data_IF_467356124339
#
_entry.id   IF_467356124339
#
_cell.length_a   1.000
_cell.length_b   1.000
_cell.length_c   1.000
_cell.angle_alpha   90.00
_cell.angle_beta   90.00
_cell.angle_gamma   90.00
#
_symmetry.space_group_name_H-M   'P 1'
#
loop_
_entity.id
_entity.type
_entity.pdbx_description
1 polymer ?
#
# COMPACT_ATOMS: atom_id res chain seq x y z
N UNK A 1 0.30 -19.21 -27.03
CA UNK A 1 1.59 -20.03 -27.00
C UNK A 1 1.22 -20.01 -25.31
N UNK A 2 0.42 -20.41 -24.50
CA UNK A 2 0.68 -20.74 -22.86
C UNK A 2 1.24 -21.82 -22.41
N UNK A 3 2.58 -22.07 -21.61
CA UNK A 3 3.23 -23.43 -21.14
C UNK A 3 2.17 -23.76 -19.82
N UNK A 4 1.84 -24.65 -19.96
CA UNK A 4 1.00 -25.09 -18.69
C UNK A 4 2.01 -25.38 -17.85
N UNK A 5 2.48 -24.98 -16.62
CA UNK A 5 3.47 -25.18 -15.53
C UNK A 5 3.52 -26.39 -15.14
N UNK A 6 4.32 -27.22 -15.39
CA UNK A 6 4.42 -28.96 -14.84
C UNK A 6 4.15 -29.10 -13.09
N UNK A 7 3.09 -29.52 -12.80
CA UNK A 7 2.74 -30.26 -11.57
C UNK A 7 4.18 -30.11 -10.85
N UNK A 8 5.27 -30.94 -11.27
CA UNK A 8 6.56 -30.79 -10.75
C UNK A 8 7.21 -29.63 -10.49
N UNK A 9 7.13 -28.34 -11.70
CA UNK A 9 7.56 -27.12 -11.14
C UNK A 9 6.82 -26.16 -10.28
N UNK A 10 5.46 -26.83 -10.26
CA UNK A 10 4.83 -25.74 -9.16
C UNK A 10 5.56 -26.14 -7.56
N UNK A 11 5.47 -28.04 -7.25
CA UNK A 11 6.13 -28.43 -5.96
C UNK A 11 7.48 -28.16 -6.08
N UNK A 12 8.73 -27.39 -6.80
CA UNK A 12 9.81 -27.12 -6.78
C UNK A 12 9.28 -25.85 -5.88
N UNK A 13 8.55 -24.74 -6.71
CA UNK A 13 8.71 -23.38 -6.44
C UNK A 13 7.81 -23.08 -5.72
N UNK A 14 6.71 -24.19 -4.99
CA UNK A 14 6.55 -23.84 -3.33
C UNK A 14 7.23 -24.56 -2.68
N UNK A 15 7.98 -25.27 -2.74
CA UNK A 15 9.34 -25.90 -1.61
C UNK A 15 10.17 -24.49 -1.44
N UNK A 16 10.54 -23.82 -2.95
CA UNK A 16 11.83 -22.80 -2.43
C UNK A 16 10.81 -21.66 -1.75
N UNK A 17 9.47 -21.33 -1.58
CA UNK A 17 8.87 -20.23 -1.10
C UNK A 17 8.65 -20.89 0.17
N UNK A 18 8.42 -21.97 0.51
CA UNK A 18 8.32 -22.68 1.90
C UNK A 18 9.06 -21.97 2.88
N UNK A 19 10.71 -22.35 2.06
CA UNK A 19 11.88 -22.46 2.76
C UNK A 19 12.19 -20.80 2.73
N UNK A 20 12.49 -20.37 2.02
CA UNK A 20 12.08 -18.62 2.33
C UNK A 20 11.23 -18.31 3.02
N UNK A 21 10.62 -18.27 3.10
CA UNK A 21 9.38 -18.07 4.01
C UNK A 21 9.37 -18.27 5.71
N UNK A 22 10.33 -19.53 5.96
CA UNK A 22 10.37 -19.80 7.05
C UNK A 22 11.36 -19.16 7.76
N UNK A 23 12.66 -18.75 6.76
CA UNK A 23 13.68 -17.67 6.78
C UNK A 23 13.21 -16.52 7.23
N UNK A 24 12.63 -16.33 6.66
CA UNK A 24 11.88 -14.64 7.11
C UNK A 24 11.41 -14.75 8.76
N UNK A 25 10.34 -15.67 8.71
CA UNK A 25 10.16 -15.82 9.94
C UNK A 25 10.73 -15.81 11.20
N UNK A 26 11.80 -16.52 11.23
CA UNK A 26 12.32 -16.22 12.39
C UNK A 26 13.03 -15.59 12.79
N UNK A 27 13.13 -14.36 12.02
CA UNK A 27 13.95 -12.96 12.21
C UNK A 27 12.71 -11.96 12.60
N UNK A 28 11.40 -12.65 12.50
CA UNK A 28 10.09 -12.01 12.63
C UNK A 28 10.18 -11.56 14.35
N UNK A 29 9.75 -10.26 15.40
CA UNK A 29 9.74 -10.79 16.23
C UNK A 29 8.07 -10.63 17.02
N UNK A 30 7.22 -11.00 15.58
CA UNK A 30 6.07 -11.23 15.83
C UNK A 30 5.65 -13.03 15.79
N UNK A 31 6.63 -13.78 15.19
CA UNK A 31 6.50 -15.24 15.16
C UNK A 31 6.81 -16.17 16.61
N UNK A 32 5.91 -16.70 16.72
CA UNK A 32 5.89 -18.09 17.32
C UNK A 32 6.74 -18.48 18.78
N UNK A 33 8.57 -18.92 17.31
CA UNK A 33 9.51 -18.76 18.13
C UNK A 33 10.62 -17.96 18.60
N UNK A 34 10.11 -16.57 18.38
CA UNK A 34 10.63 -15.36 18.65
C UNK A 34 10.62 -15.28 20.18
N UNK A 35 9.58 -15.82 21.12
CA UNK A 35 9.68 -15.04 22.79
C UNK A 35 10.66 -15.87 23.08
N UNK A 36 11.41 -16.21 23.21
CA UNK A 36 12.24 -17.15 24.07
C UNK A 36 13.91 -16.41 24.02
N UNK A 37 14.06 -14.73 24.21
CA UNK A 37 14.94 -14.58 24.64
C UNK A 37 15.80 -13.09 23.66
N UNK A 38 15.40 -12.89 22.54
CA UNK A 38 15.87 -12.00 21.85
C UNK A 38 15.66 -10.38 22.62
N UNK A 39 16.76 -10.12 22.91
CA UNK A 39 16.55 -8.18 23.48
C UNK A 39 15.99 -7.57 21.92
N UNK A 40 14.85 -6.89 21.81
CA UNK A 40 15.04 -6.18 21.08
C UNK A 40 16.00 -5.89 20.39
N UNK A 41 16.38 -5.98 18.66
CA UNK A 41 17.47 -5.29 18.36
C UNK A 41 16.86 -3.63 18.40
N UNK A 42 17.90 -3.06 18.76
CA UNK A 42 18.11 -1.76 18.74
C UNK A 42 18.08 -0.88 17.87
N UNK A 43 17.19 0.02 18.13
CA UNK A 43 16.54 0.42 16.35
C UNK A 43 18.18 1.36 16.60
N UNK A 44 18.89 0.68 15.18
CA UNK A 44 19.32 2.24 14.41
C UNK A 44 20.46 1.56 13.83
N UNK A 45 19.94 1.25 12.78
CA UNK A 45 21.32 1.75 11.48
C UNK A 45 19.92 1.65 10.06
N UNK A 46 20.16 2.20 9.55
CA UNK A 46 19.56 2.66 7.40
C UNK A 46 18.37 3.22 7.64
N UNK A 47 17.65 1.52 8.20
CA UNK A 47 16.16 1.64 6.92
C UNK A 47 15.11 0.70 8.18
N UNK A 48 15.07 1.11 8.93
CA UNK A 48 13.74 0.82 9.82
C UNK A 48 12.75 1.35 9.15
N UNK A 49 11.57 0.81 8.79
CA UNK A 49 10.48 0.86 8.50
C UNK A 49 10.35 0.88 6.77
N UNK A 50 11.65 0.79 5.95
CA UNK A 50 11.08 0.72 4.94
C UNK A 50 10.98 -0.80 4.09
N UNK A 51 10.03 -1.14 3.15
CA UNK A 51 9.93 -2.41 2.92
C UNK A 51 11.27 -2.79 2.12
N UNK A 52 11.49 -3.95 1.80
CA UNK A 52 12.65 -4.70 1.13
C UNK A 52 12.68 -4.22 -0.38
N UNK A 53 13.72 -4.03 -0.85
CA UNK A 53 13.67 -3.52 -2.43
C UNK A 53 13.13 -4.44 -3.20
N UNK A 54 12.40 -4.39 -4.23
CA UNK A 54 11.93 -5.07 -5.00
C UNK A 54 10.84 -5.89 -4.15
N UNK A 55 10.31 -5.39 -3.05
CA UNK A 55 9.09 -6.51 -2.34
C UNK A 55 7.95 -5.83 -2.97
N UNK A 56 6.92 -6.76 -3.19
CA UNK A 56 5.51 -6.58 -3.24
C UNK A 56 4.83 -5.33 -2.44
N UNK A 57 5.38 -5.14 -0.94
CA UNK A 57 4.92 -4.24 -0.17
C UNK A 57 5.94 -2.84 -0.88
N UNK A 58 6.97 -3.01 -1.06
CA UNK A 58 7.69 -1.30 -2.00
C UNK A 58 6.82 -1.30 -3.00
N UNK A 59 6.49 -1.96 -3.66
CA UNK A 59 5.17 -1.69 -5.07
C UNK A 59 4.12 -1.00 -4.43
N UNK A 60 3.28 -1.91 -3.17
CA UNK A 60 2.39 -1.26 -2.73
C UNK A 60 2.49 -0.09 -2.65
N UNK A 61 3.49 0.16 -1.58
CA UNK A 61 4.08 2.08 -1.07
C UNK A 61 4.10 2.37 -2.32
N UNK A 62 4.52 2.36 -3.51
CA UNK A 62 4.71 3.43 -4.77
C UNK A 62 3.36 3.64 -5.62
N UNK A 63 2.76 2.71 -5.46
CA UNK A 63 1.26 2.34 -5.97
C UNK A 63 0.13 3.58 -5.04
N UNK A 64 0.15 3.17 -3.98
CA UNK A 64 -0.27 4.14 -2.84
C UNK A 64 0.05 5.42 -2.66
N UNK A 65 1.16 5.85 -2.85
CA UNK A 65 1.77 7.32 -2.90
C UNK A 65 1.32 8.01 -4.14
N UNK A 66 0.87 7.48 -5.29
CA UNK A 66 0.47 7.64 -6.81
C UNK A 66 -0.37 7.79 -6.83
N UNK A 67 -1.39 6.92 -6.43
CA UNK A 67 -2.89 7.00 -6.05
C UNK A 67 -3.52 8.79 -5.38
N UNK A 68 -2.89 8.51 -4.05
CA UNK A 68 -3.03 9.72 -3.20
C UNK A 68 -2.24 11.17 -3.76
N UNK A 69 -1.81 10.64 -4.59
CA UNK A 69 -0.84 12.29 -5.17
C UNK A 69 -1.91 12.80 -6.39
N UNK A 70 -2.65 11.63 -7.09
CA UNK A 70 -3.64 11.63 -7.88
C UNK A 70 -4.81 12.57 -7.00
N UNK A 71 -5.13 11.94 -6.34
CA UNK A 71 -6.49 12.18 -5.52
C UNK A 71 -6.34 13.93 -4.95
N UNK A 72 -5.26 13.89 -4.21
CA UNK A 72 -4.42 15.56 -3.92
C UNK A 72 -5.14 16.47 -5.11
N UNK A 73 -4.15 16.07 -6.75
CA UNK A 73 -3.79 17.00 -7.67
C UNK A 73 -5.31 17.29 -8.09
N UNK A 74 -6.38 15.85 -8.03
CA UNK A 74 -7.71 16.16 -8.34
C UNK A 74 -8.90 17.32 -7.66
N UNK A 75 -8.57 16.83 -6.34
CA UNK A 75 -8.72 17.79 -5.19
C UNK A 75 -8.17 19.56 -5.23
N UNK A 76 -7.46 19.98 -5.53
CA UNK A 76 -6.59 21.50 -5.88
C UNK A 76 -7.35 21.89 -7.26
N UNK A 77 -7.50 20.64 -8.26
CA UNK A 77 -8.31 21.34 -9.35
C UNK A 77 -9.69 21.49 -9.39
N UNK A 78 -10.48 21.14 -8.43
CA UNK A 78 -11.64 21.07 -7.81
C UNK A 78 -11.71 22.31 -7.29
N UNK A 79 -11.27 22.77 -6.23
CA UNK A 79 -11.13 23.90 -5.42
C UNK A 79 -10.54 24.83 -6.13
N UNK A 80 -9.50 24.87 -7.29
CA UNK A 80 -9.58 25.78 -8.51
C UNK A 80 -10.83 26.50 -9.11
N UNK A 81 -11.59 25.14 -9.61
CA UNK A 81 -12.47 25.87 -10.02
C UNK A 81 -14.03 26.16 -9.93
N UNK A 82 -14.00 25.81 -8.55
CA UNK A 82 -15.65 26.27 -7.79
C UNK A 82 -15.00 27.19 -6.37
N UNK A 83 -13.67 27.13 -6.04
CA UNK A 83 -13.57 28.13 -5.16
C UNK A 83 -13.43 29.75 -5.50
N UNK A 84 -13.41 30.37 -4.46
CA UNK A 84 -13.69 31.89 -4.41
C UNK A 84 -11.85 32.19 -4.59
N UNK A 85 -11.94 33.27 -5.41
CA UNK A 85 -10.69 34.31 -5.39
C UNK A 85 -10.20 35.26 -4.37
N UNK A 86 -8.95 35.14 -3.67
CA UNK A 86 -8.48 35.80 -2.62
C UNK A 86 -6.88 35.57 -2.42
N UNK A 87 -6.08 35.86 -1.05
CA UNK A 87 -4.56 35.75 -1.47
C UNK A 87 -4.47 34.24 -1.45
N UNK A 88 -6.15 33.07 -0.98
CA UNK A 88 -5.32 31.81 -1.72
C UNK A 88 -6.83 31.63 -2.44
N UNK A 89 -7.02 30.55 -3.29
CA UNK A 89 -8.49 29.91 -3.45
C UNK A 89 -8.93 28.99 -2.60
N UNK A 90 -10.24 29.62 -1.78
CA UNK A 90 -10.85 28.83 -0.94
C UNK A 90 -12.14 28.15 -1.54
N UNK A 91 -12.45 27.66 -0.49
CA UNK A 91 -14.00 26.79 -1.07
C UNK A 91 -14.64 26.33 0.90
N UNK A 92 -16.27 26.42 0.74
CA UNK A 92 -16.57 26.09 1.87
C UNK A 92 -16.76 24.91 1.36
N UNK A 93 -16.49 24.24 2.53
CA UNK A 93 -16.71 22.67 2.72
C UNK A 93 -18.18 21.97 1.73
N UNK A 94 -19.43 22.61 2.29
CA UNK A 94 -20.61 22.15 1.53
C UNK A 94 -20.69 22.20 0.59
N UNK A 95 -20.17 23.45 -0.76
CA UNK A 95 -20.18 23.42 -1.62
C UNK A 95 -18.74 22.80 -2.48
N UNK A 96 -17.67 22.48 -2.03
CA UNK A 96 -16.80 21.00 -1.76
C UNK A 96 -17.79 19.91 -2.01
N UNK A 97 -18.27 19.17 -1.11
CA UNK A 97 -18.58 18.04 -1.03
C UNK A 97 -20.13 18.25 -1.65
N UNK A 98 -21.08 19.04 -2.44
CA UNK A 98 -22.08 18.94 -3.66
C UNK A 98 -21.66 18.67 -4.75
N UNK A 99 -20.35 19.19 -5.24
CA UNK A 99 -19.44 18.88 -6.41
C UNK A 99 -19.01 17.51 -6.54
N UNK A 100 -18.20 17.14 -5.20
CA UNK A 100 -17.66 16.17 -5.03
C UNK A 100 -18.47 14.47 -5.05
N UNK A 101 -19.55 14.57 -4.49
CA UNK A 101 -20.76 14.05 -4.53
C UNK A 101 -21.49 13.25 -5.64
N UNK A 102 -21.45 14.30 -6.46
CA UNK A 102 -21.89 14.37 -7.89
C UNK A 102 -21.35 13.20 -8.74
N UNK A 103 -19.27 13.56 -8.88
CA UNK A 103 -19.13 12.80 -9.73
C UNK A 103 -17.49 11.83 -8.99
N UNK A 104 -18.22 11.63 -7.55
CA UNK A 104 -17.33 10.37 -7.22
C UNK A 104 -17.73 9.85 -5.92
N UNK A 105 -17.04 8.55 -6.29
CA UNK A 105 -17.30 7.57 -5.78
C UNK A 105 -16.24 7.43 -4.82
N UNK A 106 -16.00 8.24 -4.28
CA UNK A 106 -13.99 8.07 -2.85
C UNK A 106 -14.85 8.83 -1.34
N UNK A 107 -16.45 8.83 -1.24
CA UNK A 107 -16.04 9.02 0.47
C UNK A 107 -16.64 8.28 1.23
N UNK A 108 -16.99 6.96 0.45
CA UNK A 108 -16.75 5.54 1.78
C UNK A 108 -15.76 4.82 0.94
N UNK A 109 -14.64 5.19 1.70
CA UNK A 109 -13.03 5.01 1.59
C UNK A 109 -13.05 3.71 1.03
N UNK A 110 -11.78 3.66 -0.06
CA UNK A 110 -10.77 2.84 0.02
C UNK A 110 -10.69 1.34 0.01
N UNK A 111 -12.03 0.60 -0.35
CA UNK A 111 -12.02 -0.83 0.35
C UNK A 111 -12.49 -1.23 -0.81
N UNK A 112 -12.23 -0.74 -2.30
CA UNK A 112 -12.35 -1.56 -3.68
C UNK A 112 -11.16 -1.63 -4.40
N UNK A 113 -9.94 -1.36 -4.01
CA UNK A 113 -8.82 -1.42 -4.55
C UNK A 113 -7.75 -2.37 -3.80
N UNK A 114 -8.14 -2.48 -2.56
CA UNK A 114 -7.57 -3.78 -1.70
C UNK A 114 -8.08 -5.14 -1.37
N UNK A 115 -9.15 -5.37 -2.12
CA UNK A 115 -9.62 -6.43 -1.95
C UNK A 115 -9.83 -7.58 -3.14
N UNK A 116 -8.46 -7.64 -3.89
CA UNK A 116 -7.34 -8.70 -4.22
C UNK A 116 -6.41 -8.81 -4.25
N UNK A 117 -5.99 -9.06 -3.01
CA UNK A 117 -4.46 -9.21 -3.15
C UNK A 117 -3.68 -9.40 -1.64
N UNK A 118 -4.62 -9.89 -0.62
CA UNK A 118 -4.04 -10.81 0.35
C UNK A 118 -3.83 -12.40 -0.13
N UNK A 119 -3.52 -12.62 -0.74
CA UNK A 119 -3.07 -13.96 -1.62
C UNK A 119 -1.76 -13.65 -1.91
#
# INVERSE_FOLDING_TARGET
MGGAASVKGLKENWQRWSNQYQEYQKQNPFSHDSRAGMALPLKAQGDSGRPPQGSKTEQRGKDAHTHVSREVRELCEAIRRIGEPGNAVTVEFGKLFEHYVTISNKLVGIESDLLPLFM
#
